data_IF_889527050634
#
_entry.id   IF_889527050634
#
_cell.length_a   1.000
_cell.length_b   1.000
_cell.length_c   1.000
_cell.angle_alpha   90.00
_cell.angle_beta   90.00
_cell.angle_gamma   90.00
#
_symmetry.space_group_name_H-M   'P 1'
#
loop_
_entity.id
_entity.type
_entity.pdbx_description
1 polymer ?
#
# COMPACT_ATOMS: atom_id res chain seq x y z
N UNK A 1 5.21 -8.75 0.68
CA UNK A 1 5.66 -8.98 -0.31
C UNK A 1 5.54 -10.11 -1.45
N UNK A 2 4.60 -10.97 -1.06
CA UNK A 2 4.50 -12.62 -2.20
C UNK A 2 4.46 -12.16 -3.23
N UNK A 3 3.70 -11.55 -3.52
CA UNK A 3 2.59 -11.21 -5.38
C UNK A 3 4.09 -10.23 -6.50
N UNK A 4 4.98 -9.75 -5.64
CA UNK A 4 5.87 -8.67 -6.28
C UNK A 4 6.95 -9.67 -6.28
N UNK A 5 7.49 -10.32 -5.13
CA UNK A 5 8.04 -11.73 -5.23
C UNK A 5 7.92 -12.53 -6.35
N UNK A 6 6.55 -12.56 -6.22
CA UNK A 6 6.05 -13.85 -7.40
C UNK A 6 6.17 -13.15 -9.13
N UNK A 7 5.98 -12.13 -9.29
CA UNK A 7 5.79 -11.59 -10.36
C UNK A 7 6.92 -11.87 -11.67
N UNK A 8 6.13 -12.54 -12.54
CA UNK A 8 6.78 -12.95 -13.62
C UNK A 8 6.07 -12.26 -14.54
N UNK A 9 5.56 -11.39 -14.61
CA UNK A 9 5.03 -10.40 -15.75
C UNK A 9 5.56 -9.74 -16.08
N UNK A 10 5.61 -9.26 -17.31
CA UNK A 10 6.59 -7.76 -18.09
C UNK A 10 5.90 -6.75 -18.13
N UNK A 11 4.29 -6.28 -18.12
CA UNK A 11 3.86 -5.13 -18.11
C UNK A 11 3.77 -4.69 -17.24
N UNK A 12 3.30 -3.06 -17.33
CA UNK A 12 2.91 -2.44 -16.38
C UNK A 12 1.61 -2.58 -15.63
N UNK A 13 0.86 -3.62 -16.30
CA UNK A 13 -0.63 -3.95 -15.72
C UNK A 13 -0.08 -4.99 -14.61
N UNK A 14 0.60 -6.05 -14.93
CA UNK A 14 1.09 -7.07 -14.24
C UNK A 14 1.95 -6.46 -12.72
N UNK A 15 2.74 -5.71 -13.10
CA UNK A 15 3.34 -4.49 -11.52
C UNK A 15 2.19 -3.99 -11.18
N UNK A 16 1.02 -3.78 -11.76
CA UNK A 16 0.33 -2.89 -10.75
C UNK A 16 -0.55 -3.76 -9.80
N UNK A 17 -0.84 -4.95 -10.73
CA UNK A 17 -2.24 -5.80 -10.10
C UNK A 17 -0.83 -6.74 -8.79
N UNK A 18 0.63 -7.38 -9.10
CA UNK A 18 1.03 -7.35 -8.23
C UNK A 18 1.17 -6.05 -6.64
N UNK A 19 1.22 -4.75 -7.12
CA UNK A 19 1.20 -4.16 -5.72
C UNK A 19 -0.05 -4.07 -5.30
N UNK A 20 -1.60 -4.19 -6.07
CA UNK A 20 -2.77 -4.01 -4.83
C UNK A 20 -2.86 -5.34 -4.38
N UNK A 21 -2.04 -6.27 -5.13
CA UNK A 21 -2.30 -7.76 -4.02
C UNK A 21 -1.94 -7.72 -3.21
N UNK A 22 -0.41 -7.52 -3.24
CA UNK A 22 0.21 -7.45 -2.28
C UNK A 22 -0.02 -6.26 -0.78
N UNK A 23 -0.48 -5.39 -1.20
CA UNK A 23 -1.14 -4.26 -0.03
C UNK A 23 -2.20 -4.60 0.24
N UNK A 24 -3.47 -5.73 -0.30
CA UNK A 24 -4.54 -5.42 0.16
C UNK A 24 -4.19 -6.97 0.94
N UNK A 25 -3.43 -7.87 0.34
CA UNK A 25 -2.96 -9.12 1.13
C UNK A 25 -2.48 -8.27 2.86
N UNK A 26 -1.70 -8.09 2.50
CA UNK A 26 -0.88 -7.65 3.80
C UNK A 26 -1.93 -6.54 4.79
N UNK A 27 -2.48 -5.69 4.44
CA UNK A 27 -3.49 -4.88 5.42
C UNK A 27 -4.33 -5.79 5.50
N UNK A 28 -4.92 -6.67 5.25
CA UNK A 28 -5.82 -8.31 5.42
C UNK A 28 -5.35 -8.97 6.67
N UNK A 29 -3.83 -9.30 6.62
CA UNK A 29 -2.92 -10.01 7.82
C UNK A 29 -3.26 -8.97 9.04
N UNK A 30 -2.54 -7.70 8.45
CA UNK A 30 -2.77 -7.07 9.85
C UNK A 30 -3.73 -6.64 10.51
N UNK A 31 -4.83 -6.63 9.77
CA UNK A 31 -6.30 -6.50 10.28
C UNK A 31 -6.61 -7.52 11.28
N UNK A 32 -6.46 -8.56 10.68
CA UNK A 32 -6.65 -9.32 11.53
C UNK A 32 -5.59 -9.51 12.51
N UNK A 33 -4.82 -9.49 12.45
CA UNK A 33 -3.71 -9.29 13.81
C UNK A 33 -4.36 -8.62 14.62
N UNK A 34 -4.44 -7.20 14.49
CA UNK A 34 -5.06 -5.97 14.93
C UNK A 34 -6.12 -6.61 15.67
N UNK A 35 -7.16 -7.17 15.33
CA UNK A 35 -8.14 -7.17 15.52
C UNK A 35 -8.00 -8.41 17.02
N UNK A 36 -7.47 -9.42 16.87
CA UNK A 36 -6.66 -10.12 17.66
C UNK A 36 -6.26 -9.41 19.36
N UNK A 37 -5.99 -8.25 19.07
CA UNK A 37 -5.25 -8.03 20.40
C UNK A 37 -5.19 -6.35 21.05
N UNK A 38 -6.64 -5.90 20.07
CA UNK A 38 -7.83 -4.82 19.91
C UNK A 38 -8.93 -4.90 19.91
N UNK A 39 -10.13 -6.03 20.34
CA UNK A 39 -11.30 -6.33 20.40
C UNK A 39 -11.88 -5.06 20.47
N UNK A 40 -11.94 -4.29 21.40
CA UNK A 40 -12.55 -2.94 21.28
C UNK A 40 -12.76 -2.12 20.59
N UNK A 41 -11.85 -1.66 19.89
CA UNK A 41 -11.15 -1.12 19.04
C UNK A 41 -11.51 -1.20 17.44
N UNK A 42 -11.48 -2.58 17.55
CA UNK A 42 -11.69 -3.15 16.29
C UNK A 42 -13.13 -3.08 15.87
N UNK A 43 -14.15 -2.91 16.85
CA UNK A 43 -15.87 -2.68 16.75
C UNK A 43 -16.00 -1.61 16.54
N UNK A 44 -14.75 -0.03 16.47
CA UNK A 44 -15.35 0.50 15.98
C UNK A 44 -15.08 0.92 14.17
N UNK A 45 -14.54 -0.29 13.57
CA UNK A 45 -14.62 0.04 12.22
C UNK A 45 -16.33 -0.42 11.62
N UNK A 46 -17.16 -1.30 12.57
CA UNK A 46 -18.43 -1.31 12.12
C UNK A 46 -18.71 -0.08 12.46
N UNK A 47 -18.75 1.03 12.87
CA UNK A 47 -19.59 1.96 12.60
C UNK A 47 -18.96 2.61 11.77
N UNK A 48 -18.16 2.79 10.74
CA UNK A 48 -17.67 3.11 9.55
C UNK A 48 -16.14 4.10 9.84
N UNK A 49 -15.62 3.95 11.18
CA UNK A 49 -14.61 4.74 11.31
C UNK A 49 -13.24 3.34 11.53
N UNK A 50 -12.28 4.29 10.54
CA UNK A 50 -11.12 3.29 10.53
C UNK A 50 -10.73 3.58 12.37
N UNK A 51 -10.09 2.63 13.02
CA UNK A 51 -9.33 3.15 14.03
C UNK A 51 -8.17 3.58 13.63
N UNK A 52 -7.58 4.77 14.46
CA UNK A 52 -6.52 5.20 14.19
C UNK A 52 -5.19 4.98 14.44
N UNK A 53 -4.98 3.85 15.42
CA UNK A 53 -3.67 3.30 15.82
C UNK A 53 -3.92 2.28 14.28
N UNK A 54 -4.44 1.75 13.77
CA UNK A 54 -4.76 0.74 12.19
C UNK A 54 -4.20 1.98 11.36
N UNK A 55 -4.97 2.74 10.90
CA UNK A 55 -5.25 3.56 9.91
C UNK A 55 -3.80 4.14 9.79
N UNK A 56 -3.24 4.51 11.09
CA UNK A 56 -2.18 5.24 11.24
C UNK A 56 -0.66 3.36 10.43
N UNK A 57 -1.13 2.50 11.20
CA UNK A 57 -0.59 1.05 10.30
C UNK A 57 -0.76 1.08 9.10
N UNK A 58 -1.68 1.20 8.05
CA UNK A 58 -2.16 1.72 7.03
C UNK A 58 -1.18 2.46 6.24
N UNK A 59 -0.86 4.07 6.77
CA UNK A 59 0.38 4.87 6.48
C UNK A 59 1.78 4.16 6.09
N UNK A 60 2.19 3.24 6.95
CA UNK A 60 3.57 3.20 6.95
C UNK A 60 3.21 2.19 6.10
N UNK A 61 2.68 1.00 5.99
CA UNK A 61 2.79 -0.06 5.30
C UNK A 61 2.66 0.36 3.51
N UNK A 62 1.71 1.64 3.59
CA UNK A 62 2.02 2.53 1.99
C UNK A 62 2.63 3.50 1.82
N UNK A 63 3.93 3.87 2.80
CA UNK A 63 4.91 4.45 2.46
C UNK A 63 6.23 3.47 2.52
N UNK A 64 5.79 2.08 3.32
CA UNK A 64 6.88 1.36 2.77
C UNK A 64 7.17 0.98 1.05
N UNK A 65 5.39 0.54 0.98
CA UNK A 65 5.68 0.23 -0.89
C UNK A 65 6.06 1.01 -1.56
N UNK A 66 6.13 2.97 -1.44
CA UNK A 66 6.16 3.77 -2.36
C UNK A 66 7.67 3.80 -2.29
N UNK A 67 8.38 3.29 -1.24
CA UNK A 67 9.81 3.05 -1.24
C UNK A 67 10.27 2.43 -2.19
N UNK A 68 9.77 0.97 -1.95
CA UNK A 68 10.22 -0.51 -2.34
C UNK A 68 9.83 -0.06 -4.02
N UNK A 69 9.28 0.52 -4.41
CA UNK A 69 8.78 1.12 -6.17
C UNK A 69 9.39 1.74 -6.38
N UNK A 70 9.91 2.97 -5.78
CA UNK A 70 10.88 3.60 -6.61
C UNK A 70 12.45 3.06 -5.90
N UNK A 71 12.53 2.13 -5.55
CA UNK A 71 13.96 1.27 -4.96
C UNK A 71 14.88 2.23 -4.51
N UNK A 72 14.25 3.23 -3.28
CA UNK A 72 14.69 4.06 -2.02
C UNK A 72 14.76 3.30 -0.91
N UNK A 73 14.09 2.68 -0.50
CA UNK A 73 13.85 1.44 0.72
C UNK A 73 15.26 1.48 1.16
N UNK A 74 15.32 1.32 2.59
CA UNK A 74 16.45 1.02 3.05
C UNK A 74 16.80 0.25 3.89
N UNK A 75 15.83 -1.05 3.78
CA UNK A 75 16.43 -2.47 4.56
C UNK A 75 17.25 -2.83 3.79
N UNK A 76 17.85 -3.81 4.78
CA UNK A 76 19.34 -4.72 4.15
C UNK A 76 18.88 -5.95 3.26
N UNK A 77 19.49 -6.01 2.58
CA UNK A 77 18.89 -6.87 1.44
C UNK A 77 19.73 -8.15 1.58
N UNK A 78 19.62 -9.40 1.97
CA UNK A 78 20.42 -10.24 1.41
C UNK A 78 20.14 -11.11 0.26
N UNK A 79 20.72 -11.91 -0.53
CA UNK A 79 20.52 -12.16 -1.53
C UNK A 79 19.55 -13.35 -1.49
N UNK A 80 18.84 -13.89 -0.91
CA UNK A 80 17.87 -14.52 -0.50
C UNK A 80 16.43 -14.31 -0.02
N UNK A 81 16.43 -12.87 0.41
CA UNK A 81 15.59 -12.15 0.90
C UNK A 81 14.20 -11.96 -0.43
N UNK A 82 13.05 -12.12 0.45
CA UNK A 82 11.87 -11.64 -0.37
C UNK A 82 11.98 -10.54 -1.01
N UNK A 83 12.30 -9.63 -0.36
CA UNK A 83 12.43 -7.97 -0.39
C UNK A 83 13.56 -7.99 -1.81
N UNK A 84 14.42 -8.63 -1.56
CA UNK A 84 15.60 -8.84 -2.94
C UNK A 84 15.41 -8.99 -3.91
N UNK A 85 14.44 -10.30 -4.39
CA UNK A 85 13.69 -10.62 -5.25
C UNK A 85 12.49 -9.65 -6.10
N UNK A 86 11.90 -9.07 -5.01
CA UNK A 86 10.46 -8.17 -5.73
C UNK A 86 11.29 -7.25 -5.72
N UNK A 87 12.26 -6.15 -5.23
CA UNK A 87 13.20 -5.41 -6.35
C UNK A 87 13.82 -5.55 -7.26
N UNK A 88 14.18 -6.59 -7.34
CA UNK A 88 14.97 -7.44 -9.01
C UNK A 88 13.90 -7.21 -9.79
N UNK A 89 12.72 -7.78 -9.59
CA UNK A 89 11.43 -8.15 -10.14
C UNK A 89 10.85 -6.77 -10.91
N UNK A 90 10.52 -5.94 -9.90
CA UNK A 90 10.20 -4.76 -10.22
C UNK A 90 11.39 -3.81 -11.08
N UNK A 91 12.51 -3.81 -11.14
CA UNK A 91 13.54 -3.45 -11.47
C UNK A 91 13.37 -3.58 -13.01
N UNK A 92 13.13 -4.87 -13.65
CA UNK A 92 13.42 -5.44 -14.93
C UNK A 92 12.38 -4.61 -15.26
N UNK A 93 11.40 -4.41 -14.91
CA UNK A 93 10.04 -3.94 -15.70
C UNK A 93 10.38 -2.81 -16.12
N UNK A 94 10.62 -2.00 -15.49
CA UNK A 94 11.63 -0.31 -15.98
C UNK A 94 12.79 -0.55 -16.80
N UNK A 95 13.87 -1.91 -16.74
CA UNK A 95 15.01 -1.74 -17.02
C UNK A 95 14.61 -2.13 -18.90
N UNK A 96 13.73 -2.66 -19.50
CA UNK A 96 14.03 -3.31 -20.46
C UNK A 96 14.00 -2.29 -22.02
N UNK A 97 14.49 -2.04 -22.96
CA UNK A 97 14.68 -1.11 -23.99
C UNK A 97 13.63 -1.46 -25.23
N UNK A 98 12.93 -2.84 -25.16
CA UNK A 98 12.75 -3.72 -26.49
C UNK A 98 10.95 -4.18 -26.47
N UNK A 99 10.19 -3.40 -26.83
CA UNK A 99 8.99 -3.94 -27.43
C UNK A 99 7.71 -4.62 -26.79
N UNK A 100 7.64 -4.53 -25.50
CA UNK A 100 6.21 -4.81 -24.73
C UNK A 100 6.98 -3.79 -23.48
N UNK A 101 7.43 -3.09 -22.90
CA UNK A 101 7.52 -2.91 -21.66
C UNK A 101 8.23 -1.11 -21.23
N UNK A 102 8.01 -0.70 -20.55
CA UNK A 102 7.67 0.57 -20.15
C UNK A 102 8.83 1.48 -19.80
N UNK A 103 9.64 1.24 -21.19
CA UNK A 103 10.90 2.11 -21.64
C UNK A 103 10.98 3.31 -21.74
N UNK A 104 9.60 4.55 -21.43
CA UNK A 104 9.75 5.68 -21.27
C UNK A 104 8.87 6.22 -19.36
N UNK A 105 8.54 5.48 -18.99
CA UNK A 105 7.87 6.17 -17.84
C UNK A 105 8.28 5.41 -16.62
N UNK A 106 8.89 6.24 -15.39
CA UNK A 106 10.05 6.64 -14.41
C UNK A 106 8.82 5.84 -13.07
N UNK A 107 9.76 5.45 -12.49
CA UNK A 107 8.73 4.69 -11.09
C UNK A 107 8.29 5.52 -10.49
N UNK A 108 8.80 6.99 -10.43
CA UNK A 108 8.34 8.36 -9.88
C UNK A 108 6.15 8.35 -10.59
N UNK A 109 6.56 8.57 -12.09
CA UNK A 109 5.45 8.50 -12.57
C UNK A 109 4.63 7.60 -12.86
N UNK A 110 4.79 6.11 -12.64
CA UNK A 110 4.33 5.04 -12.28
C UNK A 110 3.58 4.58 -11.01
N UNK A 111 4.27 5.31 -9.54
CA UNK A 111 3.77 5.02 -8.64
C UNK A 111 2.46 6.40 -8.70
N UNK A 112 2.88 7.55 -8.88
CA UNK A 112 1.79 8.61 -8.71
C UNK A 112 0.35 8.02 -10.22
N UNK A 113 0.59 7.40 -10.62
CA UNK A 113 -0.30 6.83 -11.52
C UNK A 113 -1.49 6.14 -10.54
N UNK A 114 -0.66 5.07 -9.69
CA UNK A 114 -1.12 3.86 -9.62
C UNK A 114 -1.65 3.97 -8.17
N UNK A 115 -1.05 4.65 -7.28
CA UNK A 115 -1.30 4.48 -6.15
C UNK A 115 -2.17 4.80 -5.64
N UNK A 116 -3.07 5.90 -5.97
CA UNK A 116 -4.29 5.61 -5.14
C UNK A 116 -5.35 4.15 -5.58
N UNK A 117 -4.90 3.44 -6.75
CA UNK A 117 -5.65 1.87 -6.62
C UNK A 117 -5.14 1.49 -5.68
N UNK A 118 -3.47 1.37 -5.58
CA UNK A 118 -2.78 0.66 -4.22
C UNK A 118 -3.41 0.83 -2.94
N UNK A 119 -3.85 1.83 -2.41
CA UNK A 119 -4.78 2.15 -1.19
C UNK A 119 -5.95 1.92 -1.36
N UNK A 120 -6.51 1.81 -2.45
CA UNK A 120 -8.17 1.02 -2.44
C UNK A 120 -7.98 0.00 -2.72
N UNK A 121 -7.17 -0.83 -3.19
CA UNK A 121 -7.08 -1.95 -2.52
C UNK A 121 -6.67 -2.39 -1.45
N UNK A 122 -5.86 -1.93 -0.38
CA UNK A 122 -5.81 -1.45 1.12
C UNK A 122 -7.12 -1.60 2.03
N UNK A 123 -7.95 -0.49 1.44
CA UNK A 123 -9.29 -0.32 1.88
C UNK A 123 -10.37 -1.29 1.61
N UNK A 124 -10.59 -2.33 0.01
CA UNK A 124 -10.78 -3.13 -0.11
C UNK A 124 -10.43 -4.49 0.87
N UNK A 125 -9.80 -4.33 1.28
CA UNK A 125 -8.96 -6.20 1.93
C UNK A 125 -9.38 -5.13 3.21
N UNK A 126 -9.44 -4.24 3.87
CA UNK A 126 -9.93 -4.17 5.58
C UNK A 126 -11.74 -4.28 5.66
N UNK A 127 -12.10 -3.93 4.71
CA UNK A 127 -13.67 -3.68 4.65
C UNK A 127 -14.36 -5.35 4.28
N UNK A 128 -13.47 -6.06 3.56
CA UNK A 128 -13.73 -7.35 3.24
C UNK A 128 -14.96 -8.19 3.80
N UNK A 129 -14.38 -8.48 5.07
CA UNK A 129 -15.28 -8.89 6.16
C UNK A 129 -16.00 -8.18 7.16
N UNK A 130 -16.39 -7.23 6.51
CA UNK A 130 -17.01 -6.57 7.11
C UNK A 130 -18.65 -6.67 7.42
N UNK A 131 -19.51 -7.24 8.29
CA UNK A 131 -20.98 -8.41 8.49
C UNK A 131 -21.98 -6.71 8.15
N UNK A 132 -21.33 -5.61 7.90
CA UNK A 132 -22.44 -4.42 7.99
C UNK A 132 -22.88 -3.90 6.47
N UNK A 133 -24.41 -3.29 6.66
CA UNK A 133 -24.65 -3.43 5.51
C UNK A 133 -23.95 -2.47 4.41
N UNK A 134 -23.90 -2.16 3.26
CA UNK A 134 -22.98 -2.00 2.17
C UNK A 134 -22.83 -0.47 1.80
N UNK A 135 -23.65 0.14 2.59
CA UNK A 135 -23.66 1.82 3.39
C UNK A 135 -22.58 2.00 3.78
N UNK A 136 -22.14 1.48 4.79
CA UNK A 136 -21.15 1.61 5.57
C UNK A 136 -19.80 1.04 4.71
N UNK A 137 -19.71 -0.17 3.90
CA UNK A 137 -18.39 -0.16 3.45
C UNK A 137 -18.40 1.35 2.69
N UNK A 138 -19.61 1.69 1.87
CA UNK A 138 -19.30 3.12 0.78
C UNK A 138 -18.86 4.62 1.63
N UNK A 139 -19.23 4.42 2.82
CA UNK A 139 -18.70 5.44 3.89
C UNK A 139 -17.49 5.46 3.84
N UNK A 140 -16.88 4.02 4.83
CA UNK A 140 -15.39 4.22 4.76
C UNK A 140 -14.71 4.04 3.56
N UNK A 141 -14.98 3.68 2.39
CA UNK A 141 -14.12 3.95 0.93
C UNK A 141 -14.35 5.45 0.34
N UNK A 142 -15.14 6.16 0.56
CA UNK A 142 -15.50 7.56 0.16
C UNK A 142 -14.86 8.62 1.29
N UNK A 143 -14.67 8.20 2.43
CA UNK A 143 -14.27 9.00 3.86
C UNK A 143 -12.42 8.96 3.51
N UNK A 144 -12.46 8.29 3.24
CA UNK A 144 -10.70 6.99 3.37
C UNK A 144 -9.94 6.74 2.47
N UNK A 145 -10.87 7.63 1.23
CA UNK A 145 -10.28 7.70 -0.12
C UNK A 145 -9.15 8.32 -0.27
N UNK A 146 -8.71 8.02 -1.54
CA UNK A 146 -7.09 8.52 -1.86
C UNK A 146 -7.64 9.51 -2.15
N UNK A 147 -8.15 10.14 -2.34
CA UNK A 147 -8.49 11.94 -3.06
C UNK A 147 -8.74 12.62 -1.55
N UNK A 148 -9.73 11.84 -0.52
CA UNK A 148 -9.81 12.89 0.35
C UNK A 148 -8.97 12.96 1.70
N UNK A 149 -7.62 11.96 1.37
CA UNK A 149 -6.73 11.85 2.50
C UNK A 149 -5.73 12.41 2.05
N UNK A 150 -5.56 13.16 0.47
CA UNK A 150 -4.48 13.76 -0.29
C UNK A 150 -4.36 15.21 0.28
N UNK A 151 -5.18 15.62 1.14
CA UNK A 151 -5.01 16.60 1.94
C UNK A 151 -4.93 16.67 3.14
N UNK A 152 -4.25 17.47 4.08
CA UNK A 152 -3.83 17.30 5.74
C UNK A 152 -4.95 17.78 6.07
N UNK A 153 -5.87 17.16 6.96
CA UNK A 153 -6.76 17.69 8.03
C UNK A 153 -5.96 17.55 9.39
N UNK A 154 -6.71 18.55 10.58
CA UNK A 154 -6.55 18.54 11.92
C UNK A 154 -5.15 17.70 12.17
N UNK A 155 -4.00 18.87 11.91
CA UNK A 155 -2.44 17.74 12.34
C UNK A 155 -1.84 16.76 11.31
N UNK A 156 -2.90 15.62 11.03
CA UNK A 156 -2.47 14.52 10.50
C UNK A 156 -2.15 14.90 8.96
N UNK A 157 -0.87 14.58 8.93
CA UNK A 157 -0.40 15.02 7.05
C UNK A 157 -1.14 13.86 6.04
N UNK A 158 -1.21 14.63 4.92
CA UNK A 158 -1.46 14.00 4.45
C UNK A 158 -1.34 12.54 4.11
N UNK A 159 -1.60 11.60 3.41
CA UNK A 159 -1.41 9.88 2.75
C UNK A 159 0.20 10.05 1.84
N UNK A 160 -0.10 11.17 0.91
CA UNK A 160 0.99 11.13 0.44
C UNK A 160 2.33 12.35 0.65
N UNK A 161 2.25 13.29 1.62
CA UNK A 161 3.35 13.37 2.13
C UNK A 161 3.54 12.83 3.44
N UNK A 162 3.15 12.15 4.16
CA UNK A 162 3.42 11.15 4.83
C UNK A 162 4.73 9.77 4.26
N UNK A 163 3.80 9.39 2.90
CA UNK A 163 4.70 8.41 2.12
C UNK A 163 5.90 8.65 1.66
N UNK A 164 5.82 10.23 1.60
CA UNK A 164 7.08 11.10 0.92
C UNK A 164 8.17 11.05 2.09
N UNK A 165 8.12 11.49 3.09
CA UNK A 165 8.91 11.92 4.28
C UNK A 165 9.52 10.68 4.16
N UNK A 166 11.14 11.02 4.43
CA UNK A 166 12.47 9.82 4.47
C UNK A 166 12.18 8.65 4.95
N UNK A 167 12.65 7.14 4.75
CA UNK A 167 12.31 6.01 5.41
C UNK A 167 12.80 6.25 7.03
N UNK A 168 14.05 6.31 6.89
CA UNK A 168 14.05 6.90 8.57
C UNK A 168 13.89 7.54 9.11
N UNK A 169 13.31 8.78 8.59
CA UNK A 169 12.79 9.67 9.64
C UNK A 169 10.90 9.14 10.07
N UNK A 170 10.13 8.44 9.41
CA UNK A 170 8.79 7.40 9.33
C UNK A 170 9.28 6.66 10.59
N UNK A 171 10.09 5.86 10.06
CA UNK A 171 10.27 4.57 11.39
C UNK A 171 10.53 5.05 12.69
N UNK A 172 11.56 6.01 12.74
CA UNK A 172 11.63 7.04 13.91
C UNK A 172 10.77 7.10 15.34
N UNK A 173 9.75 7.80 14.23
CA UNK A 173 7.96 7.87 15.01
C UNK A 173 7.10 7.41 15.05
#
# INVERSE_FOLDING_TARGET
LHYLRELNGETENDLREAFIKTAAAETFLLWNYYKRKNDNDAKVLDSGIIPPEFLRSMFYTFGDYRDICLGIDISTKTPDDDLAQANENISKIFSEPKGKSLGQVSREDWWKEYCPQIWEGMLCALIHDLKGEEEIKKEIKNYYSYKNLKQSKNDIPSLEDFAKRPTFLRWFT
#
